data_IF_933677050770
#
_entry.id   IF_933677050770
#
_cell.length_a   1.000
_cell.length_b   1.000
_cell.length_c   1.000
_cell.angle_alpha   90.00
_cell.angle_beta   90.00
_cell.angle_gamma   90.00
#
_symmetry.space_group_name_H-M   'P 1'
#
loop_
_entity.id
_entity.type
_entity.pdbx_description
1 polymer ?
#
# COMPACT_ATOMS: atom_id res chain seq x y z
N UNK A 1 -10.32 10.55 7.70
CA UNK A 1 -10.27 9.73 6.15
C UNK A 1 -10.52 8.07 6.88
N UNK A 2 -10.74 7.87 7.89
CA UNK A 2 -11.28 6.46 8.56
C UNK A 2 -12.38 5.85 8.32
N UNK A 3 -13.20 7.19 8.54
CA UNK A 3 -14.56 7.13 7.93
C UNK A 3 -14.73 6.80 6.62
N UNK A 4 -14.48 6.57 5.61
CA UNK A 4 -14.55 6.37 4.29
C UNK A 4 -13.63 4.66 4.50
N UNK A 5 -13.35 4.19 4.78
CA UNK A 5 -12.95 2.64 5.43
C UNK A 5 -14.30 1.76 5.65
N UNK A 6 -14.96 2.28 5.86
CA UNK A 6 -16.02 1.38 6.89
C UNK A 6 -17.27 1.10 5.93
N UNK A 7 -17.33 1.24 5.05
CA UNK A 7 -18.38 0.94 3.91
C UNK A 7 -19.51 1.23 4.64
N UNK A 8 -19.52 2.45 5.34
CA UNK A 8 -20.71 3.02 5.62
C UNK A 8 -20.86 4.71 5.82
N UNK A 9 -19.74 4.86 4.44
CA UNK A 9 -19.73 6.38 4.31
C UNK A 9 -19.97 6.46 2.78
N UNK A 10 -21.10 7.53 2.53
CA UNK A 10 -21.39 7.62 1.08
C UNK A 10 -20.35 8.84 0.43
N UNK A 11 -19.31 8.52 -0.70
CA UNK A 11 -18.44 9.56 -1.01
C UNK A 11 -19.43 10.62 -2.07
N UNK A 12 -20.18 10.06 -2.38
CA UNK A 12 -20.99 11.46 -2.94
C UNK A 12 -21.68 12.78 -2.72
N UNK A 13 -21.80 12.51 -1.42
CA UNK A 13 -22.64 13.13 -0.75
C UNK A 13 -21.53 13.93 1.15
N UNK A 14 -20.12 13.00 1.42
CA UNK A 14 -19.27 13.04 1.71
C UNK A 14 -19.63 12.69 3.43
N UNK A 15 -20.68 12.14 3.59
CA UNK A 15 -21.28 11.79 4.85
C UNK A 15 -21.89 10.71 4.96
N UNK A 16 -22.12 9.71 6.29
CA UNK A 16 -22.43 8.44 6.53
C UNK A 16 -23.75 8.33 5.77
N UNK A 17 -23.58 7.22 5.40
CA UNK A 17 -24.76 6.73 4.19
C UNK A 17 -26.02 6.80 5.15
N UNK A 18 -26.70 7.57 5.44
CA UNK A 18 -27.48 6.98 6.67
C UNK A 18 -29.11 6.07 6.50
N UNK A 19 -28.78 5.68 4.91
CA UNK A 19 -29.89 4.81 4.71
C UNK A 19 -29.32 3.33 5.04
N UNK A 20 -28.41 3.33 4.86
CA UNK A 20 -27.52 1.74 4.97
C UNK A 20 -27.29 1.45 6.31
N UNK A 21 -27.15 2.64 6.89
CA UNK A 21 -27.22 2.39 8.37
C UNK A 21 -28.60 2.31 9.04
N UNK A 22 -29.74 2.86 8.84
CA UNK A 22 -31.14 2.65 8.68
C UNK A 22 -31.61 1.05 8.57
N UNK A 23 -31.45 0.68 7.43
CA UNK A 23 -31.48 -0.53 6.83
C UNK A 23 -31.13 -1.77 7.47
N UNK A 24 -29.75 -1.61 8.12
CA UNK A 24 -28.72 -2.64 8.70
C UNK A 24 -29.09 -2.15 10.86
N UNK A 25 -30.20 -1.54 10.76
CA UNK A 25 -30.34 -0.95 12.32
C UNK A 25 -29.79 -0.88 12.84
N UNK A 26 -28.74 -0.26 12.43
CA UNK A 26 -27.36 0.36 13.37
C UNK A 26 -27.60 1.45 14.47
N UNK A 27 -27.71 1.81 15.87
CA UNK A 27 -28.34 2.89 16.33
C UNK A 27 -26.94 4.24 16.10
N UNK A 28 -28.38 5.03 15.54
CA UNK A 28 -27.29 6.41 14.73
C UNK A 28 -26.79 7.30 15.47
N UNK A 29 -26.85 7.19 16.77
CA UNK A 29 -26.58 7.59 17.95
C UNK A 29 -24.90 7.19 18.12
N UNK A 30 -24.35 6.13 17.46
CA UNK A 30 -22.21 5.79 17.68
C UNK A 30 -21.99 6.40 16.36
N UNK A 31 -22.93 7.11 15.27
CA UNK A 31 -22.00 7.78 14.20
C UNK A 31 -21.70 8.88 14.33
N UNK A 32 -20.87 9.96 14.75
CA UNK A 32 -20.08 11.14 15.04
C UNK A 32 -20.29 11.71 13.35
N UNK A 33 -20.14 13.56 13.51
CA UNK A 33 -19.86 14.11 12.85
C UNK A 33 -18.67 13.57 12.20
N UNK A 34 -18.71 13.96 10.97
CA UNK A 34 -17.40 13.75 10.03
C UNK A 34 -16.14 15.07 10.27
N UNK A 35 -15.33 15.42 10.68
CA UNK A 35 -14.62 16.20 10.30
C UNK A 35 -13.69 16.33 9.52
N UNK A 36 -13.35 17.39 8.77
CA UNK A 36 -12.30 17.47 7.81
C UNK A 36 -11.09 17.28 8.04
N UNK A 37 -9.94 16.71 7.27
CA UNK A 37 -8.41 16.48 7.29
C UNK A 37 -7.85 18.25 7.47
N UNK A 38 -7.16 18.85 8.87
CA UNK A 38 -7.22 19.88 9.11
C UNK A 38 -7.67 20.73 9.63
N UNK A 39 -8.95 20.29 10.36
CA UNK A 39 -10.10 20.89 11.30
C UNK A 39 -8.95 20.88 12.91
N UNK A 40 -9.19 22.24 13.25
CA UNK A 40 -8.43 22.23 14.61
C UNK A 40 -9.81 21.81 15.83
N UNK A 41 -9.70 20.82 16.14
CA UNK A 41 -11.25 20.32 16.72
C UNK A 41 -11.26 21.10 18.48
N UNK A 42 -10.00 21.57 19.00
CA UNK A 42 -9.40 21.83 20.28
C UNK A 42 -8.30 22.07 20.47
N UNK A 43 -8.12 22.05 22.05
CA UNK A 43 -6.58 22.59 22.41
C UNK A 43 -6.92 21.34 23.60
N UNK A 44 -5.29 20.98 24.37
CA UNK A 44 -5.12 19.86 24.84
C UNK A 44 -5.97 21.32 26.46
N UNK A 45 -6.25 19.90 27.36
CA UNK A 45 -6.87 21.00 28.84
C UNK A 45 -6.38 21.12 29.18
N UNK A 46 -6.12 22.56 29.99
CA UNK A 46 -5.46 23.41 30.87
C UNK A 46 -4.80 22.43 31.87
N UNK A 47 -5.54 21.53 32.21
CA UNK A 47 -5.19 20.27 33.75
C UNK A 47 -3.69 19.75 33.02
N UNK A 48 -3.80 19.54 31.78
CA UNK A 48 -3.08 18.61 31.70
C UNK A 48 -1.64 19.61 31.31
N UNK A 49 -1.72 20.78 30.53
CA UNK A 49 -0.89 21.14 30.55
C UNK A 49 0.06 22.07 31.48
N UNK A 50 -0.74 22.38 32.22
CA UNK A 50 -0.05 22.37 33.97
C UNK A 50 0.33 21.38 34.33
N UNK A 51 -0.19 20.14 34.33
CA UNK A 51 0.87 19.37 35.23
C UNK A 51 1.83 18.63 34.18
N UNK A 52 2.02 18.68 33.00
CA UNK A 52 3.27 18.38 32.57
C UNK A 52 3.76 19.62 31.46
N UNK A 53 3.27 20.83 31.83
CA UNK A 53 4.88 22.18 31.50
C UNK A 53 4.12 22.26 30.03
N UNK A 54 3.67 22.25 29.09
CA UNK A 54 3.03 22.69 28.39
C UNK A 54 2.39 23.95 28.09
N UNK A 55 2.51 24.48 27.00
CA UNK A 55 1.13 25.26 26.20
C UNK A 55 0.18 24.97 25.54
N UNK A 56 -1.25 25.36 26.04
CA UNK A 56 -2.17 24.78 25.11
C UNK A 56 -1.98 24.31 23.59
N UNK A 57 -1.47 23.01 23.15
CA UNK A 57 -1.38 22.88 21.96
C UNK A 57 -2.81 22.85 21.35
N UNK A 58 -2.89 22.94 19.62
CA UNK A 58 -4.17 22.34 19.40
C UNK A 58 -4.53 21.02 18.82
N UNK A 59 -5.01 20.52 18.68
CA UNK A 59 -5.81 19.29 18.52
C UNK A 59 -6.05 19.34 17.13
N UNK A 60 -5.16 18.78 16.12
CA UNK A 60 -5.60 18.95 14.60
C UNK A 60 -6.01 17.33 14.16
N UNK A 61 -7.21 17.35 13.13
CA UNK A 61 -7.91 16.11 12.68
C UNK A 61 -7.04 15.92 11.51
N UNK A 62 -5.95 15.01 11.41
CA UNK A 62 -5.26 14.80 10.33
C UNK A 62 -5.46 13.29 9.81
N UNK A 63 -4.72 12.35 8.89
CA UNK A 63 -5.49 11.46 8.19
C UNK A 63 -5.50 10.13 8.90
N UNK A 64 -6.37 10.33 9.74
CA UNK A 64 -6.65 9.08 10.93
C UNK A 64 -6.35 7.91 10.09
N UNK A 65 -7.03 7.58 9.05
CA UNK A 65 -6.14 6.36 8.40
C UNK A 65 -4.95 6.60 8.12
N UNK A 66 -3.64 5.55 8.76
CA UNK A 66 -2.33 6.09 8.54
C UNK A 66 -2.33 5.94 7.25
N UNK A 67 -2.70 4.87 6.28
CA UNK A 67 -2.22 5.02 4.69
C UNK A 67 -2.97 6.38 4.49
N UNK A 68 -3.51 7.29 4.78
CA UNK A 68 -4.37 8.51 3.95
C UNK A 68 -2.57 9.42 4.20
N UNK A 69 -2.24 9.56 5.46
CA UNK A 69 -0.68 10.51 6.13
C UNK A 69 0.34 9.65 5.00
N UNK A 70 0.45 8.40 5.37
CA UNK A 70 1.59 7.88 4.44
C UNK A 70 1.57 8.27 2.93
N UNK A 71 0.38 8.09 1.84
CA UNK A 71 0.27 8.81 0.58
C UNK A 71 0.49 10.18 0.71
N UNK A 72 0.06 10.74 1.45
CA UNK A 72 0.52 12.17 1.78
C UNK A 72 2.02 13.16 1.81
N UNK A 73 2.71 11.99 2.05
CA UNK A 73 3.97 11.64 2.55
C UNK A 73 4.95 11.53 0.53
N UNK A 74 4.07 11.12 -0.09
CA UNK A 74 4.90 10.59 -0.84
C UNK A 74 5.52 12.00 -1.75
N UNK A 75 6.29 11.29 -2.20
CA UNK A 75 7.07 12.51 -3.16
C UNK A 75 7.23 12.61 -4.68
N UNK A 76 6.12 11.78 -5.04
CA UNK A 76 5.61 12.00 -6.01
C UNK A 76 5.39 13.49 -7.07
N UNK A 77 5.27 13.18 -8.04
CA UNK A 77 5.19 14.66 -8.89
C UNK A 77 4.16 14.37 -10.31
N UNK A 78 3.31 14.35 -10.76
CA UNK A 78 2.62 14.19 -12.20
C UNK A 78 1.39 13.07 -12.20
N UNK A 79 1.33 12.02 -13.16
CA UNK A 79 0.73 11.06 -12.90
C UNK A 79 1.56 9.70 -12.31
N UNK A 80 1.29 9.43 -10.89
CA UNK A 80 1.64 8.33 -10.32
C UNK A 80 0.63 7.34 -9.54
N UNK A 81 1.19 6.14 -9.57
CA UNK A 81 0.48 4.85 -8.64
C UNK A 81 1.16 5.20 -7.11
N UNK A 82 0.57 4.87 -6.11
CA UNK A 82 1.22 4.93 -4.95
C UNK A 82 0.77 3.24 -4.43
N UNK A 83 1.87 3.03 -3.49
CA UNK A 83 2.09 1.68 -2.67
C UNK A 83 2.18 1.86 -1.45
N UNK A 84 1.42 2.13 -0.68
CA UNK A 84 1.80 1.65 1.03
C UNK A 84 2.20 0.55 1.45
N UNK A 85 3.09 -0.17 1.29
CA UNK A 85 3.66 -1.32 1.57
C UNK A 85 3.98 -1.88 2.61
N UNK A 86 3.62 -2.81 3.44
CA UNK A 86 3.78 -3.73 4.62
C UNK A 86 3.86 -5.02 4.50
N UNK A 87 3.20 -5.77 5.54
CA UNK A 87 2.81 -6.80 5.34
C UNK A 87 0.93 -6.92 4.25
N UNK A 88 0.37 -6.08 4.22
CA UNK A 88 -0.63 -5.33 3.15
C UNK A 88 0.00 -4.79 2.27
N UNK A 89 -0.37 -4.49 1.19
CA UNK A 89 0.01 -3.68 0.41
C UNK A 89 -0.88 -2.75 -0.54
N UNK A 90 -1.52 -1.72 -0.17
CA UNK A 90 -2.24 -1.16 -0.06
C UNK A 90 -2.13 0.06 -1.69
N UNK A 91 -2.53 -0.56 -3.11
CA UNK A 91 -2.07 -0.23 -4.08
C UNK A 91 -3.31 0.59 -4.92
N UNK A 92 -2.82 2.30 -5.01
CA UNK A 92 -3.77 3.00 -5.52
C UNK A 92 -3.59 4.14 -6.56
N UNK A 93 -3.94 4.97 -6.50
CA UNK A 93 -4.00 6.52 -7.10
C UNK A 93 -4.78 7.24 -6.10
N UNK A 94 -4.59 9.04 -6.42
CA UNK A 94 -5.41 9.73 -6.31
C UNK A 94 -6.26 10.18 -6.96
N UNK A 95 -7.66 10.90 -6.61
CA UNK A 95 -8.99 11.22 -7.78
C UNK A 95 -9.09 12.48 -6.37
N UNK A 96 -9.73 13.54 -7.68
CA UNK A 96 -10.84 14.31 -6.74
C UNK A 96 -12.06 13.91 -6.62
N UNK A 97 -12.12 12.72 -7.60
CA UNK A 97 -13.61 12.13 -7.32
C UNK A 97 -13.61 10.42 -7.38
N UNK A 98 -15.08 10.22 -6.55
CA UNK A 98 -14.41 8.43 -6.34
C UNK A 98 -15.05 8.13 -7.89
N UNK A 99 -14.20 6.45 -8.17
CA UNK A 99 -14.42 5.86 -8.95
C UNK A 99 -15.54 4.89 -9.02
N UNK A 100 -16.89 4.90 -9.29
CA UNK A 100 -17.95 4.25 -9.07
C UNK A 100 -18.79 3.36 -9.87
N UNK A 101 -17.43 3.09 -11.02
CA UNK A 101 -18.77 2.36 -11.93
C UNK A 101 -17.94 0.76 -12.00
N UNK A 102 -18.74 -0.54 -12.44
CA UNK A 102 -19.07 -1.67 -12.32
C UNK A 102 -17.72 -2.16 -12.56
N UNK A 103 -16.68 -1.54 -13.20
CA UNK A 103 -14.83 -1.77 -13.58
C UNK A 103 -14.45 -2.11 -12.24
N UNK A 104 -14.33 -0.86 -11.46
CA UNK A 104 -13.97 -0.26 -10.31
C UNK A 104 -14.46 -1.66 -9.23
N UNK A 105 -15.80 -1.78 -9.16
CA UNK A 105 -16.02 -2.30 -8.13
C UNK A 105 -15.94 -4.35 -8.25
N UNK A 106 -15.37 -4.80 -9.86
CA UNK A 106 -15.40 -6.19 -10.09
C UNK A 106 -13.91 -6.39 -10.04
N UNK A 107 -12.52 -4.93 -10.18
CA UNK A 107 -11.67 -5.48 -9.83
C UNK A 107 -11.22 -5.10 -8.26
N UNK A 108 -12.05 -5.11 -7.71
CA UNK A 108 -12.48 -4.90 -6.11
C UNK A 108 -11.51 -3.76 -5.42
N UNK A 109 -11.60 -2.41 -6.52
CA UNK A 109 -10.93 -0.98 -5.73
C UNK A 109 -11.59 -0.30 -5.11
N UNK A 110 -11.98 -0.02 -3.47
CA UNK A 110 -12.26 1.19 -2.55
C UNK A 110 -11.85 2.31 -2.99
N UNK A 111 -13.14 3.08 -2.53
CA UNK A 111 -12.73 4.46 -2.62
C UNK A 111 -12.15 5.10 -0.94
N UNK A 112 -11.10 5.33 -0.97
CA UNK A 112 -10.72 5.93 0.29
C UNK A 112 -10.51 7.59 0.58
N UNK A 113 -10.76 8.36 1.53
CA UNK A 113 -10.52 9.67 1.23
C UNK A 113 -8.81 10.44 1.38
N UNK A 114 -8.33 10.98 0.94
CA UNK A 114 -7.29 11.68 1.06
C UNK A 114 -6.94 12.81 1.99
N UNK A 115 -6.26 13.06 2.50
CA UNK A 115 -5.94 14.25 3.41
C UNK A 115 -6.78 15.85 2.39
N UNK A 116 -6.53 15.56 1.32
CA UNK A 116 -7.44 16.87 0.82
C UNK A 116 -8.70 17.06 0.61
N UNK A 117 -9.08 15.72 0.79
CA UNK A 117 -10.84 15.22 0.90
C UNK A 117 -11.25 15.43 -0.51
N UNK A 118 -10.45 14.46 -1.05
CA UNK A 118 -10.49 13.79 -2.53
C UNK A 118 -10.35 12.54 -2.19
N UNK A 119 -10.08 11.43 -3.26
CA UNK A 119 -10.41 9.94 -2.79
C UNK A 119 -9.37 9.02 -3.54
N UNK A 120 -9.09 7.69 -2.91
CA UNK A 120 -7.70 7.02 -3.10
C UNK A 120 -8.44 5.70 -4.17
N UNK A 121 -9.06 5.52 -4.69
CA UNK A 121 -9.23 4.02 -5.39
C UNK A 121 -7.98 3.57 -5.12
N UNK A 122 -8.19 2.41 -4.12
CA UNK A 122 -6.85 1.74 -4.08
C UNK A 122 -7.35 0.08 -3.83
N UNK A 123 -6.80 -1.10 -4.19
CA UNK A 123 -6.75 -2.44 -3.79
C UNK A 123 -5.95 -2.70 -2.46
N UNK A 124 -6.47 -4.00 -2.00
CA UNK A 124 -5.49 -3.98 -0.65
C UNK A 124 -5.28 -5.56 -1.71
N UNK A 125 -3.81 -5.58 -1.34
CA UNK A 125 -3.03 -7.28 -2.13
C UNK A 125 -2.39 -7.53 -0.90
N UNK A 126 -2.30 -8.76 -1.26
CA UNK A 126 -1.48 -9.75 -0.29
C UNK A 126 0.00 -9.39 0.04
N UNK A 127 0.85 -8.48 0.59
CA UNK A 127 2.01 -7.94 0.03
C UNK A 127 3.46 -8.67 1.38
N UNK A 128 4.04 -8.45 1.96
CA UNK A 128 5.40 -9.09 2.22
C UNK A 128 4.85 -10.28 3.60
N UNK A 129 3.66 -10.37 3.92
CA UNK A 129 2.88 -11.76 4.53
C UNK A 129 3.21 -13.03 4.04
N UNK A 130 3.05 -12.72 2.79
CA UNK A 130 3.88 -14.88 2.29
C UNK A 130 4.98 -14.73 2.66
N UNK A 131 6.31 -13.64 3.14
CA UNK A 131 7.64 -13.91 2.83
C UNK A 131 7.84 -14.01 4.30
N UNK A 132 7.19 -13.29 5.25
CA UNK A 132 7.21 -13.22 6.63
C UNK A 132 6.42 -14.98 6.94
N UNK A 133 5.51 -15.12 6.67
CA UNK A 133 5.31 -16.43 7.21
C UNK A 133 6.26 -17.75 6.88
N UNK A 134 6.81 -17.15 5.72
CA UNK A 134 7.89 -18.29 5.39
C UNK A 134 9.23 -18.15 6.08
N UNK A 135 9.64 -16.93 6.69
CA UNK A 135 10.68 -17.06 7.11
C UNK A 135 10.01 -17.45 8.89
N UNK A 136 9.07 -17.17 9.37
CA UNK A 136 8.56 -17.17 10.30
C UNK A 136 8.27 -19.19 10.56
N UNK A 137 8.22 -19.45 9.70
CA UNK A 137 7.95 -21.29 9.13
C UNK A 137 9.57 -21.98 9.31
N UNK A 138 10.41 -20.82 8.54
CA UNK A 138 12.41 -21.28 8.43
C UNK A 138 12.63 -21.41 10.08
N UNK A 139 12.27 -20.42 10.72
CA UNK A 139 13.20 -20.16 11.64
C UNK A 139 12.66 -21.61 12.82
N UNK A 140 11.23 -21.66 12.91
CA UNK A 140 10.39 -22.87 13.43
C UNK A 140 10.81 -24.27 13.25
N UNK A 141 11.38 -23.87 11.76
CA UNK A 141 12.22 -25.39 11.14
C UNK A 141 14.24 -25.27 12.06
N UNK A 142 14.50 -24.52 12.66
CA UNK A 142 15.90 -24.22 12.60
C UNK A 142 16.70 -23.59 11.71
N UNK A 143 15.95 -23.27 10.74
CA UNK A 143 16.64 -22.58 9.74
C UNK A 143 16.64 -20.75 10.25
N UNK A 144 18.00 -20.22 10.99
CA UNK A 144 17.97 -19.11 11.23
C UNK A 144 18.70 -18.31 10.19
N UNK A 145 17.86 -17.89 9.88
CA UNK A 145 18.53 -16.58 8.79
C UNK A 145 17.31 -14.93 8.65
N UNK A 146 18.84 -14.25 8.45
CA UNK A 146 18.15 -12.83 8.78
C UNK A 146 17.41 -12.17 7.28
N UNK A 147 16.91 -11.05 7.27
CA UNK A 147 16.10 -10.34 5.58
C UNK A 147 17.05 -10.18 4.68
N UNK A 148 18.08 -10.13 5.18
CA UNK A 148 19.30 -9.77 3.87
C UNK A 148 19.80 -11.09 3.50
N UNK A 149 19.70 -11.94 4.66
CA UNK A 149 20.02 -13.45 3.67
C UNK A 149 19.21 -14.28 2.98
N UNK A 150 17.74 -13.17 3.00
CA UNK A 150 16.60 -13.82 2.84
C UNK A 150 16.78 -13.42 0.67
N UNK A 151 17.17 -12.19 1.18
CA UNK A 151 17.51 -11.40 -0.02
C UNK A 151 18.56 -11.75 -0.64
N UNK A 152 19.57 -12.19 -0.23
CA UNK A 152 20.85 -12.87 -0.75
C UNK A 152 20.80 -14.19 -1.54
N UNK A 153 19.59 -15.00 -0.72
CA UNK A 153 19.30 -16.28 -1.08
C UNK A 153 17.94 -16.21 -2.53
N UNK A 154 17.55 -15.10 -2.39
CA UNK A 154 16.43 -14.92 -3.89
C UNK A 154 16.94 -14.53 -4.58
N UNK A 155 18.05 -13.55 -4.58
CA UNK A 155 19.10 -13.08 -5.68
C UNK A 155 20.00 -14.43 -6.41
N UNK A 156 20.46 -15.19 -5.90
CA UNK A 156 21.12 -16.64 -6.38
C UNK A 156 20.19 -17.50 -7.22
N UNK A 157 18.73 -17.58 -7.29
CA UNK A 157 17.80 -18.25 -7.52
C UNK A 157 16.96 -18.02 -8.92
N UNK A 158 17.01 -18.70 -9.64
CA UNK A 158 16.68 -18.69 -10.98
C UNK A 158 15.66 -17.57 -11.08
N UNK A 159 15.78 -16.94 -12.08
CA UNK A 159 14.74 -15.40 -12.60
C UNK A 159 13.17 -16.28 -13.18
N UNK A 160 12.15 -15.89 -12.38
CA UNK A 160 10.70 -16.18 -13.28
C UNK A 160 10.23 -17.55 -13.11
N UNK A 161 11.07 -18.31 -12.46
CA UNK A 161 11.01 -19.92 -12.82
C UNK A 161 9.29 -20.37 -12.03
N UNK A 162 8.91 -19.61 -11.10
CA UNK A 162 7.71 -20.00 -10.39
C UNK A 162 6.89 -18.93 -9.80
N UNK A 163 5.58 -19.20 -10.23
CA UNK A 163 5.01 -17.89 -10.13
C UNK A 163 3.37 -18.12 -9.47
N UNK A 164 3.45 -17.33 -8.87
CA UNK A 164 1.59 -17.62 -7.91
C UNK A 164 1.03 -16.20 -7.70
N UNK A 165 -0.25 -16.76 -7.65
CA UNK A 165 -1.15 -15.31 -7.47
C UNK A 165 -0.62 -14.83 -6.03
N UNK A 166 -0.42 -14.01 -5.10
CA UNK A 166 0.29 -13.60 -4.00
C UNK A 166 -1.61 -13.29 -3.09
N UNK A 167 -2.55 -13.17 -3.78
CA UNK A 167 -4.07 -12.95 -3.52
C UNK A 167 -4.83 -14.70 -3.61
N UNK A 168 -3.98 -15.58 -3.43
CA UNK A 168 -5.41 -16.78 -3.79
C UNK A 168 -5.28 -17.36 -2.16
N UNK A 169 -6.61 -17.72 -2.08
CA UNK A 169 -7.14 -17.82 -0.85
C UNK A 169 -6.76 -18.61 0.54
N UNK A 170 -5.56 -19.74 0.10
CA UNK A 170 -4.73 -20.22 0.54
C UNK A 170 -3.73 -20.08 1.23
N UNK A 171 -3.74 -18.97 1.20
CA UNK A 171 -2.20 -17.95 1.43
C UNK A 171 -2.68 -16.67 2.66
N UNK A 172 -4.05 -16.68 2.77
CA UNK A 172 -4.44 -15.89 3.72
C UNK A 172 -4.39 -16.12 5.20
N UNK A 173 -4.44 -17.33 5.40
CA UNK A 173 -4.01 -18.47 6.64
C UNK A 173 -2.64 -18.36 6.71
N UNK A 174 -2.00 -17.94 8.13
CA UNK A 174 -0.55 -18.07 8.30
C UNK A 174 -0.07 -19.74 8.30
N UNK A 175 1.47 -20.26 8.55
CA UNK A 175 1.72 -21.32 8.71
C UNK A 175 1.50 -22.30 7.88
N UNK A 176 2.73 -23.18 7.83
CA UNK A 176 3.15 -23.95 6.08
C UNK A 176 3.01 -23.18 4.95
N UNK A 177 3.80 -21.72 5.37
CA UNK A 177 3.09 -21.46 4.23
C UNK A 177 4.37 -21.70 2.94
N UNK A 178 5.70 -21.73 2.97
CA UNK A 178 6.68 -22.61 1.81
C UNK A 178 5.42 -23.83 1.37
N UNK A 179 5.04 -24.73 2.38
CA UNK A 179 4.34 -25.57 1.99
C UNK A 179 3.49 -25.53 0.64
N UNK A 180 2.53 -24.41 1.16
CA UNK A 180 1.42 -24.26 0.33
C UNK A 180 1.67 -23.45 -1.06
N UNK A 181 3.20 -22.60 -0.85
CA UNK A 181 3.26 -22.01 -2.32
C UNK A 181 3.98 -23.44 -3.03
N UNK A 182 4.66 -24.19 -2.78
CA UNK A 182 5.05 -25.43 -3.28
C UNK A 182 3.92 -26.11 -4.08
N UNK A 183 2.64 -26.38 -2.93
CA UNK A 183 1.22 -26.98 -3.49
C UNK A 183 1.24 -26.28 -4.71
N UNK A 184 0.35 -25.12 -4.58
CA UNK A 184 0.09 -24.06 -5.44
C UNK A 184 0.89 -24.46 -6.89
N UNK A 185 1.91 -24.49 -6.98
CA UNK A 185 3.49 -24.63 -7.94
C UNK A 185 3.16 -26.52 -8.89
N UNK A 186 2.52 -27.03 -7.97
CA UNK A 186 2.57 -28.75 -8.47
C UNK A 186 0.73 -28.66 -8.94
N UNK A 187 0.29 -28.12 -8.37
CA UNK A 187 -1.21 -28.19 -8.98
C UNK A 187 -1.43 -27.19 -10.16
N UNK A 188 -0.66 -26.20 -10.33
CA UNK A 188 -0.25 -25.48 -11.54
C UNK A 188 0.57 -25.80 -12.55
N UNK A 189 1.00 -26.79 -12.37
CA UNK A 189 2.21 -27.65 -13.28
C UNK A 189 3.88 -26.71 -13.61
N UNK A 190 4.08 -25.92 -12.65
CA UNK A 190 5.01 -25.15 -12.48
C UNK A 190 6.49 -26.23 -11.69
N UNK A 191 7.81 -25.41 -12.31
CA UNK A 191 8.90 -25.91 -11.13
C UNK A 191 8.38 -25.63 -9.79
N UNK A 192 8.43 -26.46 -8.97
CA UNK A 192 8.55 -26.68 -7.53
C UNK A 192 9.67 -25.61 -6.55
N UNK A 193 9.55 -24.43 -5.91
CA UNK A 193 10.49 -24.06 -5.20
C UNK A 193 11.00 -24.81 -4.23
N UNK A 194 12.37 -25.39 -4.06
CA UNK A 194 12.82 -25.93 -2.73
C UNK A 194 13.71 -25.45 -1.55
N UNK A 195 14.21 -24.60 -2.22
CA UNK A 195 14.98 -23.57 -1.42
C UNK A 195 14.91 -22.88 -0.77
N UNK A 196 15.07 -21.87 -0.04
CA UNK A 196 14.48 -20.76 0.97
C UNK A 196 14.75 -19.85 -0.25
N UNK A 197 16.17 -19.33 -1.04
CA UNK A 197 15.81 -18.32 -2.52
C UNK A 197 15.22 -18.68 -3.32
N UNK A 198 14.62 -19.67 -3.53
CA UNK A 198 13.91 -20.31 -4.56
C UNK A 198 12.13 -19.80 -4.51
N UNK A 199 12.14 -20.40 -2.97
CA UNK A 199 10.93 -19.88 -2.58
C UNK A 199 10.69 -17.96 -2.27
N UNK A 200 11.74 -17.49 -1.95
CA UNK A 200 11.51 -15.92 -1.39
C UNK A 200 11.46 -15.53 -2.94
N UNK A 201 12.32 -15.70 -4.01
CA UNK A 201 12.03 -15.01 -5.69
C UNK A 201 11.10 -15.47 -6.05
N UNK A 202 10.15 -16.45 -5.90
CA UNK A 202 8.99 -17.02 -6.57
C UNK A 202 7.88 -15.57 -5.42
N UNK A 203 8.05 -15.50 -4.27
CA UNK A 203 7.14 -14.59 -3.60
C UNK A 203 7.46 -13.27 -4.29
N UNK A 204 8.45 -13.06 -4.28
CA UNK A 204 9.00 -11.44 -4.69
C UNK A 204 8.60 -11.21 -6.23
N UNK A 205 9.02 -12.14 -6.84
CA UNK A 205 8.48 -12.21 -8.61
C UNK A 205 7.38 -12.05 -8.89
N UNK A 206 6.80 -12.44 -8.11
CA UNK A 206 4.91 -12.59 -8.01
C UNK A 206 4.22 -11.61 -7.63
N UNK A 207 4.79 -10.80 -6.20
CA UNK A 207 4.34 -9.62 -5.87
C UNK A 207 4.57 -8.90 -6.55
N UNK A 208 5.69 -8.22 -7.48
CA UNK A 208 5.77 -7.58 -8.51
C UNK A 208 5.31 -7.22 -9.80
N UNK A 209 4.65 -8.75 -10.18
CA UNK A 209 3.87 -9.28 -11.53
C UNK A 209 2.24 -8.82 -10.93
N UNK A 210 1.99 -8.99 -9.84
CA UNK A 210 0.52 -8.41 -9.10
C UNK A 210 0.51 -6.97 -8.55
N UNK A 211 1.71 -6.31 -8.62
CA UNK A 211 1.75 -5.14 -8.65
C UNK A 211 1.09 -4.21 -10.35
N UNK A 212 2.18 -4.78 -11.04
CA UNK A 212 1.57 -4.85 -12.53
C UNK A 212 -0.08 -4.91 -13.13
N UNK A 213 -0.40 -6.00 -12.32
CA UNK A 213 -1.58 -6.22 -13.19
C UNK A 213 -2.85 -5.47 -12.16
N UNK A 214 -2.45 -4.66 -10.99
CA UNK A 214 -2.94 -3.90 -10.71
C UNK A 214 -2.86 -2.35 -11.11
N UNK A 215 -1.68 -2.02 -11.49
CA UNK A 215 -1.39 -1.03 -12.07
C UNK A 215 -2.23 -0.68 -13.56
N UNK A 216 -2.21 -1.88 -14.42
CA UNK A 216 -3.28 -2.07 -15.61
C UNK A 216 -4.63 -1.66 -15.34
N UNK A 217 -4.97 -2.10 -14.03
CA UNK A 217 -6.26 -2.01 -13.64
C UNK A 217 -6.71 -0.45 -13.34
N UNK A 218 -5.54 0.05 -13.03
CA UNK A 218 -6.04 1.60 -13.28
C UNK A 218 -5.72 2.27 -13.82
N UNK A 219 -5.00 2.05 -14.87
CA UNK A 219 -4.97 2.70 -15.92
C UNK A 219 -6.37 2.47 -17.01
N UNK A 220 -6.78 1.29 -17.09
CA UNK A 220 -8.45 0.88 -17.76
C UNK A 220 -9.02 1.38 -16.97
N UNK A 221 -9.44 1.93 -16.11
CA UNK A 221 -10.43 2.47 -14.85
C UNK A 221 -10.10 4.52 -15.18
N UNK A 222 -8.96 4.59 -15.32
CA UNK A 222 -8.36 6.09 -15.48
C UNK A 222 -8.25 6.45 -16.79
N UNK A 223 -8.65 5.15 -17.88
CA UNK A 223 -8.26 5.80 -18.94
C UNK A 223 -7.31 6.55 -19.38
N UNK A 224 -6.09 6.58 -18.57
CA UNK A 224 -4.94 6.94 -18.90
C UNK A 224 -3.85 6.12 -18.19
N UNK A 225 -2.35 6.77 -18.73
CA UNK A 225 -1.04 5.80 -18.68
C UNK A 225 -0.96 6.56 -17.40
N UNK A 226 -0.15 5.80 -16.39
CA UNK A 226 0.15 5.98 -15.31
C UNK A 226 1.82 5.84 -15.54
N UNK A 227 2.78 6.93 -15.04
CA UNK A 227 4.19 7.16 -15.69
C UNK A 227 5.21 6.01 -14.42
N UNK A 228 4.84 6.57 -13.24
CA UNK A 228 5.58 5.90 -12.17
C UNK A 228 4.88 5.07 -10.92
N UNK A 229 5.29 4.70 -10.29
CA UNK A 229 4.51 4.07 -8.77
C UNK A 229 5.67 4.68 -7.93
N UNK A 230 4.96 5.17 -6.87
CA UNK A 230 5.72 6.14 -5.77
C UNK A 230 5.61 4.27 -4.46
N UNK A 231 6.36 4.15 -3.70
CA UNK A 231 6.14 2.80 -2.76
C UNK A 231 6.91 3.38 -1.43
N UNK A 232 6.17 3.91 -0.03
CA UNK A 232 6.43 4.21 1.02
C UNK A 232 5.99 2.67 2.02
N UNK A 233 6.64 3.05 3.18
CA UNK A 233 6.72 2.05 4.22
C UNK A 233 8.01 1.15 3.87
N UNK A 234 8.12 0.27 5.31
CA UNK A 234 8.99 -0.13 5.36
C UNK A 234 10.25 -1.30 4.51
N UNK A 235 8.83 -1.86 3.46
CA UNK A 235 9.70 -3.05 2.48
C UNK A 235 10.39 -1.90 1.87
N UNK A 236 10.51 -0.83 1.52
CA UNK A 236 11.57 -0.25 0.66
C UNK A 236 13.28 -0.20 0.75
N UNK A 237 13.50 -1.10 2.39
CA UNK A 237 14.48 -1.26 2.34
C UNK A 237 15.11 -2.84 1.50
N UNK A 238 14.09 -3.45 0.92
CA UNK A 238 14.02 -4.28 0.17
C UNK A 238 14.87 -3.77 -1.20
N UNK A 239 15.51 -3.42 -1.89
CA UNK A 239 16.45 -2.98 -2.89
C UNK A 239 15.92 -3.78 -4.47
N UNK A 240 16.39 -4.63 -4.08
CA UNK A 240 15.80 -6.00 -4.94
C UNK A 240 14.49 -6.00 -5.31
N UNK A 241 13.47 -6.34 -4.15
CA UNK A 241 12.42 -6.37 -4.79
C UNK A 241 12.10 -4.89 -5.61
N UNK A 242 12.47 -3.74 -4.80
CA UNK A 242 12.00 -2.59 -5.42
C UNK A 242 12.33 -2.41 -6.93
N UNK A 243 13.48 -3.03 -7.77
CA UNK A 243 13.72 -3.57 -9.01
C UNK A 243 12.98 -4.25 -9.60
N UNK A 244 13.00 -5.41 -9.00
CA UNK A 244 11.75 -6.55 -9.86
C UNK A 244 10.77 -5.95 -10.01
N UNK A 245 10.34 -4.75 -8.79
CA UNK A 245 9.26 -4.06 -9.41
C UNK A 245 8.73 -3.34 -10.77
N UNK A 246 9.98 -2.52 -10.61
CA UNK A 246 10.39 -1.26 -11.77
C UNK A 246 10.08 -2.25 -12.71
N UNK A 247 11.19 -3.64 -12.97
CA UNK A 247 11.41 -5.00 -14.05
C UNK A 247 9.91 -5.36 -14.64
N UNK A 248 9.40 -5.24 -13.72
CA UNK A 248 7.45 -6.07 -13.92
C UNK A 248 6.92 -4.84 -14.27
N UNK A 249 6.78 -3.63 -13.62
CA UNK A 249 5.91 -2.45 -14.17
C UNK A 249 6.06 -1.99 -15.70
N UNK A 250 7.33 -2.42 -16.44
CA UNK A 250 7.96 -1.47 -17.30
C UNK A 250 7.70 -0.21 -16.96
N UNK A 251 8.00 0.62 -15.40
CA UNK A 251 7.81 1.86 -15.29
C UNK A 251 9.16 2.04 -13.98
N UNK A 252 9.63 3.72 -14.27
CA UNK A 252 9.86 4.18 -13.14
C UNK A 252 9.38 3.50 -11.41
N UNK A 253 10.06 3.04 -10.38
CA UNK A 253 9.78 2.91 -9.11
C UNK A 253 10.46 4.20 -8.28
N UNK A 254 9.70 4.88 -7.52
CA UNK A 254 10.52 5.79 -6.19
C UNK A 254 9.75 4.99 -5.08
N UNK A 255 11.24 5.08 -4.29
CA UNK A 255 11.28 4.55 -2.64
C UNK A 255 11.33 5.58 -1.95
N UNK A 256 10.55 5.71 -0.45
CA UNK A 256 10.84 6.35 0.34
C UNK A 256 9.43 7.73 0.50
N UNK A 257 9.49 7.74 2.29
CA UNK A 257 10.17 7.78 2.74
C UNK A 257 9.73 5.98 3.73
N UNK A 258 10.82 6.02 4.01
CA UNK A 258 10.07 4.41 5.72
C UNK A 258 9.09 5.04 5.78
N UNK A 259 9.13 5.96 7.02
CA UNK A 259 8.23 6.80 7.80
C UNK A 259 6.76 7.37 7.60
N UNK A 260 6.43 7.31 6.19
CA UNK A 260 5.65 8.15 5.89
C UNK A 260 4.61 8.42 6.14
N UNK A 261 3.65 7.39 6.88
CA UNK A 261 2.50 7.57 7.90
C UNK A 261 3.32 8.47 9.18
N UNK A 262 4.28 8.73 9.63
CA UNK A 262 4.40 9.62 10.43
C UNK A 262 4.72 10.85 10.58
N UNK A 263 5.82 10.87 9.17
CA UNK A 263 5.71 12.22 8.29
C UNK A 263 5.13 12.70 7.98
N UNK A 264 4.02 12.34 7.02
CA UNK A 264 2.48 12.64 6.57
C UNK A 264 1.74 13.51 7.76
N UNK A 265 1.66 12.88 8.62
CA UNK A 265 0.75 12.99 9.82
C UNK A 265 1.20 14.16 10.30
N UNK A 266 2.40 14.29 10.68
CA UNK A 266 3.30 15.48 11.31
C UNK A 266 2.83 16.82 10.42
N UNK A 267 3.26 16.77 8.74
CA UNK A 267 2.92 17.34 7.74
C UNK A 267 1.89 18.35 7.78
N UNK A 268 0.88 17.61 7.93
CA UNK A 268 -1.00 17.93 7.92
C UNK A 268 -1.35 18.53 8.94
N UNK A 269 -0.78 18.31 10.04
CA UNK A 269 -0.37 19.44 11.27
C UNK A 269 -0.30 20.66 11.12
N UNK A 270 1.40 20.43 10.44
CA UNK A 270 1.58 22.07 10.06
C UNK A 270 0.90 22.52 8.55
N UNK A 271 0.79 22.00 8.02
CA UNK A 271 -0.67 22.77 6.71
C UNK A 271 -1.64 23.38 7.42
N UNK A 272 -2.10 22.53 8.67
CA UNK A 272 -3.80 22.79 9.53
C UNK A 272 -2.94 24.42 10.17
N UNK A 273 -2.06 24.28 11.19
CA UNK A 273 -1.60 25.56 11.02
C UNK A 273 -0.96 26.80 10.60
N UNK A 274 -0.81 26.57 8.82
CA UNK A 274 -0.13 27.34 8.01
C UNK A 274 0.89 27.41 8.21
N UNK A 275 1.90 26.96 8.35
CA UNK A 275 3.18 26.62 8.26
C UNK A 275 3.61 26.21 6.74
N UNK A 276 2.86 25.29 5.73
CA UNK A 276 2.76 24.46 5.11
C UNK A 276 1.51 25.08 3.81
N UNK A 277 1.72 25.46 2.84
CA UNK A 277 0.41 25.97 1.92
C UNK A 277 -0.32 24.91 1.52
N UNK A 278 0.41 23.87 0.83
CA UNK A 278 -0.81 22.65 0.48
C UNK A 278 -0.16 21.43 0.38
N UNK A 279 -0.73 20.53 -0.66
CA UNK A 279 0.40 19.33 -0.47
C UNK A 279 1.49 19.54 -1.43
N UNK A 280 1.45 20.10 -2.43
CA UNK A 280 2.41 20.06 -3.09
C UNK A 280 3.51 20.55 -2.46
N UNK A 281 3.64 21.69 -1.64
CA UNK A 281 4.88 22.32 -0.70
C UNK A 281 5.11 21.04 0.25
N UNK A 282 3.79 20.57 1.12
CA UNK A 282 4.21 19.31 2.33
C UNK A 282 5.63 18.30 1.09
N UNK A 283 5.02 17.79 -0.03
CA UNK A 283 5.68 16.75 -1.18
C UNK A 283 7.18 17.45 -1.16
N UNK A 284 6.96 18.66 -1.08
CA UNK A 284 8.69 19.10 -1.60
C UNK A 284 9.33 19.07 -0.39
N UNK A 285 8.59 19.30 0.78
CA UNK A 285 9.96 19.29 2.26
C UNK A 285 10.12 17.61 2.16
N UNK A 286 9.00 16.82 1.97
CA UNK A 286 9.39 15.07 1.98
C UNK A 286 10.39 15.15 1.12
N UNK A 287 10.57 15.61 -0.22
CA UNK A 287 11.66 15.72 -1.17
C UNK A 287 12.90 16.10 -0.60
N UNK A 288 12.84 17.09 0.61
CA UNK A 288 13.98 17.57 0.82
C UNK A 288 15.00 17.03 1.74
N UNK A 289 13.77 16.30 2.69
CA UNK A 289 14.06 16.10 3.97
C UNK A 289 14.90 14.41 4.01
N UNK A 290 14.07 13.79 3.42
CA UNK A 290 14.04 12.29 3.30
C UNK A 290 14.48 11.94 2.09
N UNK A 291 15.63 10.41 2.62
CA UNK A 291 16.40 9.71 1.55
C UNK A 291 14.88 9.17 0.28
N UNK A 292 15.27 9.63 -0.94
CA UNK A 292 14.32 9.06 -1.68
C UNK A 292 15.17 8.77 -2.69
N UNK A 293 15.11 6.80 -2.80
CA UNK A 293 15.86 6.36 -4.28
C UNK A 293 14.77 6.04 -5.52
N UNK A 294 15.57 6.14 -6.32
CA UNK A 294 14.90 5.80 -7.84
C UNK A 294 15.04 4.67 -8.85
N UNK A 295 14.47 3.68 -9.29
CA UNK A 295 14.69 2.69 -9.89
C UNK A 295 13.67 2.76 -11.53
N UNK A 296 14.92 2.73 -12.27
CA UNK A 296 14.53 2.99 -13.44
C UNK A 296 14.62 1.27 -13.95
N UNK A 297 13.42 0.56 -14.99
CA UNK A 297 13.50 -0.31 -15.57
C UNK A 297 14.38 -1.62 -16.19
N UNK A 298 14.34 -2.61 -15.75
CA UNK A 298 15.52 -3.75 -16.77
C UNK A 298 14.99 -4.19 -17.53
N UNK A 299 13.64 -3.98 -17.93
CA UNK A 299 12.27 -4.89 -18.66
C UNK A 299 12.52 -5.78 -19.42
N UNK A 300 13.23 -7.30 -19.24
CA UNK A 300 13.26 -7.59 -20.68
C UNK A 300 12.00 -9.03 -21.02
N UNK A 301 11.73 -9.49 -22.24
CA UNK A 301 11.00 -10.25 -22.66
C UNK A 301 10.20 -11.22 -21.84
N UNK A 302 10.65 -11.89 -20.55
CA UNK A 302 10.88 -12.99 -19.86
C UNK A 302 9.71 -12.49 -18.53
N UNK A 303 9.90 -11.41 -18.30
CA UNK A 303 8.73 -10.64 -17.69
C UNK A 303 7.64 -10.75 -18.41
N UNK A 304 7.18 -10.24 -19.49
CA UNK A 304 6.00 -10.44 -19.96
C UNK A 304 5.49 -12.14 -20.49
N UNK A 305 6.30 -12.95 -20.61
CA UNK A 305 5.98 -14.56 -20.69
C UNK A 305 5.47 -14.87 -19.42
N UNK A 306 5.73 -14.51 -18.17
CA UNK A 306 5.82 -14.59 -16.98
C UNK A 306 4.50 -13.87 -15.82
N UNK A 307 4.06 -12.46 -16.66
CA UNK A 307 2.71 -11.58 -16.82
C UNK A 307 1.72 -12.63 -17.37
N UNK A 308 1.89 -13.26 -17.96
CA UNK A 308 0.87 -14.25 -19.07
C UNK A 308 0.40 -15.34 -18.42
N UNK A 309 1.49 -15.91 -17.66
CA UNK A 309 1.54 -16.95 -16.71
C UNK A 309 0.33 -16.49 -15.38
N UNK A 310 1.04 -14.99 -14.88
CA UNK A 310 0.48 -14.90 -13.73
C UNK A 310 -1.60 -14.55 -13.74
N UNK A 311 -1.49 -13.99 -15.58
CA UNK A 311 -2.97 -13.41 -16.07
C UNK A 311 -3.60 -15.16 -16.29
N UNK A 312 -3.06 -16.49 -15.80
CA UNK A 312 -3.72 -17.53 -16.18
C UNK A 312 -4.35 -18.12 -14.54
N UNK A 313 -3.13 -17.78 -13.81
CA UNK A 313 -3.56 -17.98 -12.33
C UNK A 313 -4.81 -17.33 -11.29
N UNK A 314 -4.81 -16.39 -11.94
CA UNK A 314 -6.30 -15.40 -11.68
C UNK A 314 -7.54 -15.61 -12.26
#
# INVERSE_FOLDING_TARGET
TIATTTGLYNPTTKDWDWKTIEELGLPKKIFTKIDKTGTIRGHLRKELCEEIGLNPAPFVAVGSHDTASAVAAIPGSGSFAFCSSGTWSLFGVETDKPILDDKARDANFSNEGTVQGGFRPLKNIMGLWLIQECRRDWIKNGISITWDGVVQEAQKAQPLRSIIDPDAPEFYAGGNMEKKIQDFCRRTNQPVPETVGQVARCVYESLALKYRHALEGLEKMKGQRIDSLNIVGGPINNKFLDQLIADSLNREVVTGPVEGAAIGNVLTQAMALGDIENLDQLRQVVRNSENVETWTPNHTPEWEEAYQKLLKLL
#
